data_IF_507504276179
#
_entry.id   IF_507504276179
#
_cell.length_a   1.000
_cell.length_b   1.000
_cell.length_c   1.000
_cell.angle_alpha   90.00
_cell.angle_beta   90.00
_cell.angle_gamma   90.00
#
_symmetry.space_group_name_H-M   'P 1'
#
loop_
_entity.id
_entity.type
_entity.pdbx_description
1 polymer ?
#
# COMPACT_ATOMS: atom_id res chain seq x y z
N UNK A 1 -33.11 32.57 3.61
CA UNK A 1 -32.33 31.47 2.77
C UNK A 1 -30.80 31.65 3.90
N UNK A 2 -30.80 32.50 4.47
CA UNK A 2 -29.44 32.89 5.39
C UNK A 2 -29.09 31.93 6.18
N UNK A 3 -30.54 31.49 7.27
CA UNK A 3 -29.94 30.29 8.14
C UNK A 3 -29.63 29.15 8.08
N UNK A 4 -29.89 28.53 6.63
CA UNK A 4 -29.83 26.88 6.36
C UNK A 4 -28.33 27.29 5.70
N UNK A 5 -27.95 28.20 5.25
CA UNK A 5 -26.35 28.56 4.83
C UNK A 5 -25.12 28.40 5.53
N UNK A 6 -25.99 29.11 7.09
CA UNK A 6 -25.14 28.93 7.99
C UNK A 6 -24.73 28.45 9.01
N UNK A 7 -26.29 27.37 9.15
CA UNK A 7 -25.78 26.12 9.44
C UNK A 7 -25.29 24.92 9.00
N UNK A 8 -24.96 25.15 7.36
CA UNK A 8 -23.98 24.03 6.79
C UNK A 8 -22.53 24.60 6.98
N UNK A 9 -22.46 26.08 6.44
CA UNK A 9 -21.34 26.21 7.29
C UNK A 9 -20.34 25.95 8.22
N UNK A 10 -21.51 25.85 10.13
CA UNK A 10 -20.94 25.31 11.31
C UNK A 10 -20.65 24.09 11.08
N UNK A 11 -21.40 23.17 10.11
CA UNK A 11 -21.35 22.00 9.80
C UNK A 11 -19.77 21.42 9.08
N UNK A 12 -19.64 21.95 7.87
CA UNK A 12 -18.72 21.85 7.48
C UNK A 12 -17.34 22.09 8.37
N UNK A 13 -17.36 23.53 9.24
CA UNK A 13 -16.34 23.72 10.06
C UNK A 13 -15.45 22.78 11.60
N UNK A 14 -17.18 22.10 11.71
CA UNK A 14 -17.03 20.92 12.86
C UNK A 14 -16.16 20.04 11.90
N UNK A 15 -16.62 19.31 10.61
CA UNK A 15 -15.83 18.45 10.71
C UNK A 15 -14.55 18.25 9.98
N UNK A 16 -14.31 19.49 9.77
CA UNK A 16 -12.66 19.66 8.87
C UNK A 16 -11.92 20.36 10.54
N UNK A 17 -12.39 20.50 11.71
CA UNK A 17 -11.73 20.34 13.39
C UNK A 17 -11.37 18.88 13.44
N UNK A 18 -12.96 18.45 13.40
CA UNK A 18 -13.26 17.03 13.81
C UNK A 18 -11.97 15.72 12.67
N UNK A 19 -11.93 16.29 11.71
CA UNK A 19 -10.70 15.23 10.58
C UNK A 19 -9.24 15.59 10.83
N UNK A 20 -8.65 16.88 11.77
CA UNK A 20 -7.06 17.17 12.20
C UNK A 20 -6.72 16.24 12.96
N UNK A 21 -6.84 15.10 13.19
CA UNK A 21 -6.48 14.18 14.54
C UNK A 21 -5.37 13.53 13.61
N UNK A 22 -3.71 13.63 13.93
CA UNK A 22 -2.79 13.04 13.21
C UNK A 22 -3.00 11.73 13.88
N UNK A 23 -3.71 10.88 12.48
CA UNK A 23 -3.45 9.38 12.64
C UNK A 23 -2.17 9.09 12.36
N UNK A 24 -1.10 8.54 13.35
CA UNK A 24 -0.08 8.40 13.28
C UNK A 24 -0.66 6.56 13.02
N UNK A 25 -0.59 5.92 12.09
CA UNK A 25 -0.99 4.53 11.20
C UNK A 25 -0.09 3.90 10.94
N UNK A 26 1.16 4.34 11.53
CA UNK A 26 2.49 4.08 11.12
C UNK A 26 2.93 3.55 12.26
N UNK A 27 3.42 2.72 12.94
CA UNK A 27 4.45 2.54 14.33
C UNK A 27 3.24 2.27 15.13
N UNK A 28 3.53 0.52 15.41
CA UNK A 28 2.79 0.12 16.81
C UNK A 28 4.12 0.54 17.94
N UNK A 29 3.54 0.91 19.00
CA UNK A 29 4.72 0.67 20.58
C UNK A 29 5.00 -0.60 21.05
N UNK A 30 4.34 -1.77 20.55
CA UNK A 30 4.03 -3.11 20.89
C UNK A 30 4.89 -3.66 19.82
N UNK A 31 5.90 -3.03 18.95
CA UNK A 31 7.13 -3.85 17.85
C UNK A 31 8.72 -3.17 18.42
N UNK A 32 8.51 -2.30 19.38
CA UNK A 32 9.90 -1.62 20.07
C UNK A 32 10.77 -1.60 19.19
N UNK A 33 11.89 -2.06 18.81
CA UNK A 33 12.81 -1.68 17.45
C UNK A 33 12.95 -2.70 16.52
N UNK A 34 11.52 -2.89 16.65
CA UNK A 34 10.84 -3.70 15.29
C UNK A 34 11.63 -4.87 14.73
N UNK A 35 12.05 -5.51 13.60
CA UNK A 35 12.54 -6.70 13.11
C UNK A 35 13.89 -6.73 13.14
N UNK A 36 14.34 -6.44 14.31
CA UNK A 36 15.66 -6.23 14.84
C UNK A 36 16.49 -7.50 15.54
N UNK A 37 17.31 -7.94 15.04
CA UNK A 37 18.24 -8.99 16.04
C UNK A 37 19.64 -8.51 16.31
N UNK A 38 19.70 -7.97 17.80
CA UNK A 38 21.03 -7.51 18.23
C UNK A 38 22.18 -8.85 17.63
N UNK A 39 23.20 -8.43 17.34
CA UNK A 39 24.75 -9.35 17.18
C UNK A 39 25.09 -9.10 18.51
N UNK A 40 25.31 -7.88 19.45
CA UNK A 40 25.73 -7.67 20.13
C UNK A 40 25.42 -6.84 21.55
N UNK A 41 25.89 -7.10 22.93
CA UNK A 41 24.70 -6.55 23.87
C UNK A 41 24.90 -4.86 23.71
N UNK A 42 25.71 -4.28 23.51
CA UNK A 42 25.46 -3.15 23.25
C UNK A 42 24.51 -2.34 22.00
N UNK A 43 23.95 -2.86 21.41
CA UNK A 43 22.73 -3.10 20.04
C UNK A 43 23.77 -1.94 19.28
N UNK A 44 24.80 -2.12 19.00
CA UNK A 44 25.35 -1.76 17.65
C UNK A 44 26.01 -2.17 16.46
N UNK A 45 25.59 -3.50 17.21
CA UNK A 45 25.84 -4.70 16.12
C UNK A 45 24.36 -5.16 15.43
N UNK A 46 24.02 -4.95 14.19
CA UNK A 46 22.57 -5.60 14.50
C UNK A 46 22.30 -6.10 12.93
N UNK A 47 21.45 -6.78 12.98
CA UNK A 47 20.70 -7.13 11.32
C UNK A 47 19.14 -6.96 11.70
N UNK A 48 18.80 -6.09 10.49
CA UNK A 48 16.89 -5.71 10.71
C UNK A 48 16.65 -6.41 8.98
N UNK A 49 15.66 -6.73 9.63
CA UNK A 49 14.11 -7.02 8.66
C UNK A 49 13.08 -5.96 8.59
N UNK A 50 12.78 -5.31 7.04
CA UNK A 50 11.92 -4.49 6.80
C UNK A 50 11.35 -4.87 5.42
N UNK A 51 9.90 -4.79 5.48
CA UNK A 51 8.80 -5.37 4.77
C UNK A 51 8.68 -4.06 4.19
N UNK A 52 8.25 -3.53 2.49
CA UNK A 52 7.83 -2.51 2.85
C UNK A 52 6.57 -3.25 1.29
N UNK A 53 5.40 -2.86 1.30
CA UNK A 53 4.39 -3.03 0.53
C UNK A 53 3.49 -1.35 -0.33
N UNK A 54 3.68 -1.21 -1.12
CA UNK A 54 2.88 -0.70 -2.05
C UNK A 54 2.26 -1.07 -2.78
N UNK A 55 0.54 -0.88 -2.08
CA UNK A 55 -0.40 -1.48 -3.24
C UNK A 55 -1.03 -0.25 -4.16
N UNK A 56 -1.41 -0.58 -4.90
CA UNK A 56 -2.56 0.97 -5.78
C UNK A 56 -4.02 -0.56 -6.11
N UNK A 57 -5.22 0.60 -5.88
CA UNK A 57 -6.79 0.28 -5.65
C UNK A 57 -7.30 1.32 -7.00
N UNK A 58 -7.56 0.77 -8.46
CA UNK A 58 -8.26 1.53 -9.21
C UNK A 58 -9.07 1.62 -9.76
N UNK A 59 -9.99 2.59 -9.90
CA UNK A 59 -11.33 2.81 -10.50
C UNK A 59 -11.05 3.44 -11.88
N UNK A 60 -11.46 2.51 -13.48
CA UNK A 60 -10.72 3.01 -14.69
C UNK A 60 -12.42 3.22 -15.43
N UNK A 61 -12.72 4.56 -15.92
CA UNK A 61 -13.88 4.78 -16.73
C UNK A 61 -13.31 4.20 -18.10
N UNK A 62 -13.36 3.31 -18.92
CA UNK A 62 -12.82 2.70 -20.60
C UNK A 62 -13.21 3.53 -21.25
N UNK A 63 -12.50 3.93 -21.85
CA UNK A 63 -12.79 4.68 -22.91
C UNK A 63 -14.06 3.38 -24.52
N UNK A 64 -15.05 3.80 -24.95
CA UNK A 64 -15.77 3.01 -26.04
C UNK A 64 -15.10 1.83 -26.58
N UNK A 65 -15.85 0.45 -26.82
CA UNK A 65 -15.04 -0.78 -27.17
C UNK A 65 -13.99 -1.36 -27.12
N UNK A 66 -13.47 -0.59 -25.31
CA UNK A 66 -11.81 -0.91 -24.59
C UNK A 66 -12.40 -3.15 -24.70
N UNK A 67 -11.76 -3.34 -25.13
CA UNK A 67 -11.79 -5.15 -24.79
C UNK A 67 -10.89 -5.21 -23.82
N UNK A 68 -11.39 -5.67 -22.61
CA UNK A 68 -10.66 -6.75 -22.00
C UNK A 68 -11.34 -7.96 -21.88
N UNK A 69 -10.18 -9.21 -21.52
CA UNK A 69 -10.74 -10.29 -21.28
C UNK A 69 -11.80 -11.01 -22.41
N UNK A 70 -11.85 -10.33 -23.81
CA UNK A 70 -12.70 -10.28 -24.98
C UNK A 70 -14.00 -10.23 -24.80
N UNK A 71 -14.43 -9.14 -23.85
CA UNK A 71 -15.34 -8.57 -23.64
C UNK A 71 -15.06 -6.87 -23.72
N UNK A 72 -16.01 -6.26 -24.45
CA UNK A 72 -16.07 -5.08 -24.19
C UNK A 72 -17.12 -4.37 -22.92
N UNK A 73 -16.29 -4.10 -21.79
CA UNK A 73 -16.15 -3.03 -20.50
C UNK A 73 -15.87 -1.75 -20.60
N UNK A 74 -17.23 -1.01 -20.07
CA UNK A 74 -17.17 0.50 -19.87
C UNK A 74 -16.53 1.08 -19.00
N UNK A 75 -16.52 -0.07 -17.56
CA UNK A 75 -15.37 0.44 -16.76
C UNK A 75 -14.42 -0.65 -16.12
N UNK A 76 -13.68 -0.33 -15.58
CA UNK A 76 -12.66 -1.75 -15.26
C UNK A 76 -11.96 -0.80 -13.47
N UNK A 77 -11.80 -2.17 -12.95
CA UNK A 77 -11.30 -1.77 -11.36
C UNK A 77 -10.31 -2.77 -10.92
N UNK A 78 -9.46 -2.75 -10.79
CA UNK A 78 -8.17 -3.26 -10.84
C UNK A 78 -7.43 -2.88 -9.09
N UNK A 79 -6.38 -3.89 -9.17
CA UNK A 79 -5.52 -4.17 -7.79
C UNK A 79 -4.39 -4.47 -8.02
N UNK A 80 -3.42 -4.01 -7.41
CA UNK A 80 -1.79 -3.94 -7.89
C UNK A 80 -0.65 -4.27 -6.70
N UNK A 81 0.15 -4.90 -6.65
CA UNK A 81 1.43 -4.41 -5.50
C UNK A 81 2.30 -3.57 -6.83
N UNK A 82 2.57 -2.55 -6.70
CA UNK A 82 3.14 -1.95 -7.27
C UNK A 82 4.65 -1.91 -7.02
N UNK A 83 5.16 -1.85 -5.84
CA UNK A 83 5.94 -2.68 -4.86
C UNK A 83 5.95 -3.51 -3.62
N UNK A 84 6.12 -4.92 -3.88
CA UNK A 84 6.59 -5.33 -2.50
C UNK A 84 8.02 -6.06 -2.54
N UNK A 85 8.76 -5.35 -1.56
CA UNK A 85 9.98 -5.71 -1.16
C UNK A 85 10.34 -5.99 0.21
N UNK A 86 11.25 -6.88 0.78
CA UNK A 86 11.49 -7.58 1.27
C UNK A 86 13.52 -6.54 1.26
N UNK A 87 13.31 -6.31 2.50
CA UNK A 87 14.90 -5.88 2.70
C UNK A 87 15.41 -6.17 4.38
N UNK A 88 16.88 -7.08 4.27
CA UNK A 88 17.90 -7.28 4.63
C UNK A 88 18.65 -6.20 5.08
N UNK A 89 19.14 -5.91 5.98
CA UNK A 89 20.16 -5.46 6.36
C UNK A 89 21.10 -5.40 7.21
N UNK A 90 22.48 -5.45 7.38
CA UNK A 90 23.14 -5.77 8.85
C UNK A 90 24.42 -5.10 8.87
N UNK A 91 24.38 -4.16 9.92
CA UNK A 91 25.28 -3.18 10.76
C UNK A 91 26.04 -3.80 11.59
N UNK A 92 27.88 -4.05 10.76
CA UNK A 92 28.40 -4.94 11.73
C UNK A 92 29.82 -4.02 12.06
N UNK A 93 30.04 -3.24 11.70
CA UNK A 93 30.84 -2.18 11.81
C UNK A 93 29.72 -0.56 11.64
N UNK A 94 30.78 0.26 12.65
CA UNK A 94 29.99 2.01 12.17
C UNK A 94 30.26 2.68 10.84
N UNK A 95 31.11 1.72 10.33
CA UNK A 95 31.27 2.37 8.51
C UNK A 95 31.27 0.87 7.59
N UNK A 96 30.38 -0.10 8.09
CA UNK A 96 30.54 -1.08 6.99
C UNK A 96 28.72 -1.51 7.71
N UNK A 97 27.78 -1.43 5.86
CA UNK A 97 26.66 -2.20 5.93
C UNK A 97 26.48 -2.85 5.09
N UNK A 98 25.99 -3.98 5.06
CA UNK A 98 25.32 -5.10 4.21
C UNK A 98 23.86 -4.75 3.94
N UNK A 99 23.29 -4.56 2.68
CA UNK A 99 22.03 -4.53 2.26
C UNK A 99 21.72 -5.31 1.17
N UNK A 100 20.45 -6.29 1.50
CA UNK A 100 20.02 -6.88 0.44
C UNK A 100 18.47 -6.94 0.35
N UNK A 101 18.27 -6.67 -0.93
CA UNK A 101 16.63 -6.58 -1.14
C UNK A 101 16.30 -7.86 -2.07
N UNK A 102 14.97 -8.05 -2.28
CA UNK A 102 14.74 -8.97 -3.08
C UNK A 102 12.84 -8.34 -3.10
N UNK A 103 12.12 -8.56 -4.32
CA UNK A 103 10.96 -8.02 -4.20
C UNK A 103 10.40 -8.17 -5.88
N UNK A 104 9.02 -7.99 -5.98
CA UNK A 104 8.45 -8.48 -7.37
C UNK A 104 7.59 -6.90 -7.25
N UNK A 105 7.50 -6.34 -8.35
CA UNK A 105 6.97 -5.11 -9.20
C UNK A 105 5.70 -5.13 -9.99
N UNK A 106 4.88 -4.23 -9.84
CA UNK A 106 3.91 -4.01 -10.34
C UNK A 106 2.85 -5.85 -10.58
N UNK A 107 3.24 -5.80 -9.88
CA UNK A 107 1.79 -7.32 -10.50
C UNK A 107 0.59 -7.07 -9.69
N UNK A 108 -0.24 -7.15 -10.70
CA UNK A 108 -1.51 -7.06 -10.73
C UNK A 108 -2.35 -8.72 -10.67
N UNK A 109 -3.42 -8.61 -10.11
CA UNK A 109 -4.25 -9.54 -10.36
C UNK A 109 -4.55 -9.95 -12.00
N UNK A 110 -4.69 -9.43 -12.42
CA UNK A 110 -4.56 -9.79 -14.35
C UNK A 110 -3.63 -10.14 -14.82
N UNK A 111 -2.23 -9.68 -14.39
CA UNK A 111 -1.02 -9.97 -14.91
C UNK A 111 -0.27 -11.14 -14.15
N UNK A 112 -1.15 -11.53 -12.54
CA UNK A 112 -0.05 -11.82 -11.19
C UNK A 112 -0.43 -13.62 -11.14
N UNK A 113 -1.33 -14.08 -12.03
CA UNK A 113 -1.36 -15.98 -11.64
C UNK A 113 -0.37 -16.75 -12.54
N UNK A 114 -0.70 -17.94 -11.47
CA UNK A 114 -0.27 -19.03 -12.24
C UNK A 114 -0.51 -19.16 -13.60
N UNK A 115 0.30 -20.20 -14.21
CA UNK A 115 0.13 -20.09 -15.49
C UNK A 115 -1.05 -21.59 -16.05
N UNK A 116 -2.37 -21.53 -15.45
CA UNK A 116 -3.42 -21.92 -15.59
C UNK A 116 -4.75 -21.64 -14.63
N UNK A 117 -4.31 -20.41 -14.06
CA UNK A 117 -5.76 -19.57 -13.60
C UNK A 117 -5.66 -18.64 -14.25
N UNK A 118 -6.92 -19.10 -14.74
CA UNK A 118 -7.76 -17.95 -15.93
C UNK A 118 -8.07 -16.78 -14.25
N UNK A 119 -7.12 -15.71 -14.47
CA UNK A 119 -7.24 -14.67 -13.27
C UNK A 119 -8.57 -13.61 -13.59
N UNK A 120 -9.60 -14.27 -13.67
CA UNK A 120 -10.70 -13.62 -12.94
C UNK A 120 -10.56 -12.91 -12.00
N UNK A 121 -10.66 -11.06 -12.81
CA UNK A 121 -11.11 -10.20 -12.33
C UNK A 121 -12.59 -10.53 -11.62
N UNK A 122 -12.56 -9.49 -10.50
CA UNK A 122 -13.50 -8.96 -9.85
C UNK A 122 -14.43 -7.90 -10.81
N UNK A 123 -15.01 -8.24 -11.55
CA UNK A 123 -15.60 -7.62 -12.79
C UNK A 123 -16.15 -8.33 -13.99
N UNK A 124 -16.25 -9.64 -13.72
CA UNK A 124 -16.91 -10.95 -14.72
C UNK A 124 -18.32 -10.93 -13.51
N UNK A 125 -18.95 -9.86 -13.64
CA UNK A 125 -20.80 -10.16 -13.23
C UNK A 125 -21.01 -8.71 -12.98
N UNK A 126 -22.43 -8.30 -13.42
CA UNK A 126 -22.99 -6.96 -13.60
C UNK A 126 -23.42 -6.53 -15.05
#
# INVERSE_FOLDING_TARGET
>A
MKKRHFLLGILCLCLWAGLSGQAVAQGSGIYGSGLKVNLDTTGSKYIRFIIWNQLWTRYIDNNPNTIVNNETLENNWDIGLRRSRFLAYAQISPRFLIMFHFGINNQSFINGGDAGSNGSAFGANG
#
